data_IF_862638081499
#
_entry.id   IF_862638081499
#
_cell.length_a   1.000
_cell.length_b   1.000
_cell.length_c   1.000
_cell.angle_alpha   90.00
_cell.angle_beta   90.00
_cell.angle_gamma   90.00
#
_symmetry.space_group_name_H-M   'P 1'
#
loop_
_entity.id
_entity.type
_entity.pdbx_description
1 polymer ?
#
# COMPACT_ATOMS: atom_id res chain seq x y z
N UNK A 1 9.60 -10.60 1.24
CA UNK A 1 8.59 -9.53 1.39
C UNK A 1 9.47 -9.17 3.03
N UNK A 2 10.07 -7.60 3.28
CA UNK A 2 10.49 -6.94 4.38
C UNK A 2 8.88 -6.91 4.87
N UNK A 3 9.15 -7.63 6.11
CA UNK A 3 7.78 -7.48 7.48
C UNK A 3 8.27 -6.90 8.23
N UNK A 4 7.33 -6.01 8.59
CA UNK A 4 8.00 -5.58 9.82
C UNK A 4 7.08 -6.68 11.15
N UNK A 5 8.14 -7.35 11.56
CA UNK A 5 7.46 -8.22 12.74
C UNK A 5 6.54 -7.59 14.26
N UNK A 6 5.58 -7.45 14.36
CA UNK A 6 5.00 -7.50 15.48
C UNK A 6 4.74 -8.56 16.47
N UNK A 7 5.21 -8.70 17.57
CA UNK A 7 5.01 -9.18 18.69
C UNK A 7 3.75 -8.51 19.65
N UNK A 8 2.94 -9.47 19.73
CA UNK A 8 1.43 -9.11 20.85
C UNK A 8 1.97 -9.62 21.92
N UNK A 9 2.31 -9.44 23.38
CA UNK A 9 2.26 -9.72 24.74
C UNK A 9 1.11 -8.93 25.45
N UNK A 10 0.31 -10.01 25.82
CA UNK A 10 -1.37 -10.05 26.48
C UNK A 10 -1.38 -11.11 27.97
N UNK A 11 -1.39 -10.84 28.58
CA UNK A 11 -1.72 -11.00 30.15
C UNK A 11 -2.79 -11.85 29.77
N UNK A 12 -3.45 -12.68 30.11
CA UNK A 12 -5.05 -13.29 30.27
C UNK A 12 -5.54 -13.49 31.40
N UNK A 13 -6.23 -12.90 32.03
CA UNK A 13 -6.57 -13.31 33.85
C UNK A 13 -8.53 -14.26 34.22
N UNK A 14 -8.02 -14.96 34.20
CA UNK A 14 -9.86 -15.91 34.38
C UNK A 14 -9.92 -17.05 34.81
N UNK A 15 -10.56 -17.52 35.45
CA UNK A 15 -10.66 -19.04 35.55
C UNK A 15 -10.67 -20.52 34.37
N UNK A 16 -11.46 -20.10 33.71
CA UNK A 16 -11.85 -21.02 32.54
C UNK A 16 -10.79 -20.58 31.50
N UNK A 17 -9.90 -20.31 31.65
CA UNK A 17 -8.67 -19.59 30.26
C UNK A 17 -7.70 -20.79 29.81
N UNK A 18 -7.30 -21.71 30.90
CA UNK A 18 -6.83 -22.70 30.45
C UNK A 18 -7.40 -23.91 29.61
N UNK A 19 -8.37 -24.33 29.70
CA UNK A 19 -8.94 -25.49 29.04
C UNK A 19 -9.13 -24.85 27.92
N UNK A 20 -10.08 -23.32 27.78
CA UNK A 20 -10.34 -22.99 26.41
C UNK A 20 -9.10 -22.51 25.77
N UNK A 21 -8.01 -22.23 25.91
CA UNK A 21 -6.33 -22.16 25.61
C UNK A 21 -5.85 -23.52 25.12
N UNK A 22 -6.72 -24.73 25.56
CA UNK A 22 -6.23 -25.95 24.90
C UNK A 22 -7.10 -26.43 23.56
N UNK A 23 -8.55 -26.18 23.86
CA UNK A 23 -9.10 -26.31 22.73
C UNK A 23 -8.77 -25.28 21.13
N UNK A 24 -8.35 -24.03 22.02
CA UNK A 24 -7.81 -23.04 21.24
C UNK A 24 -6.98 -23.06 20.45
N UNK A 25 -5.68 -23.78 20.82
CA UNK A 25 -4.83 -23.79 20.81
C UNK A 25 -4.39 -25.42 19.47
N UNK A 26 -5.44 -26.04 19.50
CA UNK A 26 -6.04 -26.88 18.71
C UNK A 26 -5.91 -26.28 17.19
N UNK A 27 -6.86 -24.87 17.05
CA UNK A 27 -6.71 -24.64 15.72
C UNK A 27 -7.02 -22.73 15.43
N UNK A 28 -5.99 -22.33 14.94
CA UNK A 28 -5.71 -21.07 15.10
C UNK A 28 -6.40 -20.32 13.95
N UNK A 29 -6.45 -20.92 13.20
CA UNK A 29 -6.80 -20.36 11.62
C UNK A 29 -7.83 -19.61 11.69
N UNK A 30 -9.13 -19.73 12.32
CA UNK A 30 -9.87 -18.96 12.15
C UNK A 30 -10.13 -17.69 12.93
N UNK A 31 -9.23 -17.45 13.80
CA UNK A 31 -8.39 -16.27 14.76
C UNK A 31 -8.12 -15.18 14.05
N UNK A 32 -6.84 -16.20 13.32
CA UNK A 32 -5.95 -15.67 12.17
C UNK A 32 -6.69 -14.73 10.84
N UNK A 33 -8.03 -15.55 10.73
CA UNK A 33 -8.78 -15.16 9.61
C UNK A 33 -9.61 -13.92 9.83
N UNK A 34 -9.86 -13.34 11.15
CA UNK A 34 -10.82 -12.59 11.96
C UNK A 34 -9.69 -11.00 11.94
N UNK A 35 -8.39 -11.78 12.14
CA UNK A 35 -7.21 -10.81 12.44
C UNK A 35 -6.88 -10.34 10.79
N UNK A 36 -6.64 -10.92 10.36
CA UNK A 36 -6.15 -10.49 8.67
C UNK A 36 -7.46 -9.83 7.97
N UNK A 37 -8.77 -10.30 7.85
CA UNK A 37 -9.65 -9.89 7.63
C UNK A 37 -9.93 -7.98 8.25
N UNK A 38 -9.37 -7.96 9.54
CA UNK A 38 -9.81 -6.37 9.69
C UNK A 38 -8.45 -5.76 10.06
N UNK A 39 -7.26 -6.39 9.51
CA UNK A 39 -6.10 -5.33 9.03
C UNK A 39 -6.08 -5.16 7.50
N UNK A 40 -6.51 -5.86 6.82
CA UNK A 40 -6.52 -5.62 5.15
C UNK A 40 -7.62 -4.58 5.40
N UNK A 41 -8.89 -4.37 5.90
CA UNK A 41 -9.91 -3.74 6.07
C UNK A 41 -9.20 -2.16 6.45
N UNK A 42 -8.65 -2.46 7.52
CA UNK A 42 -8.13 -0.90 8.20
C UNK A 42 -6.98 -0.54 7.56
N UNK A 43 -6.30 -1.35 6.33
CA UNK A 43 -5.19 -0.53 5.39
C UNK A 43 -5.87 -0.12 4.10
N UNK A 44 -7.30 -0.80 3.91
CA UNK A 44 -8.10 -0.20 2.99
C UNK A 44 -8.56 1.16 3.60
N UNK A 45 -9.62 1.28 4.45
CA UNK A 45 -9.87 2.71 5.11
C UNK A 45 -9.01 3.63 5.32
N UNK A 46 -7.62 3.53 5.50
CA UNK A 46 -6.68 4.20 5.35
C UNK A 46 -6.27 4.78 3.72
N UNK A 47 -6.64 4.14 2.67
CA UNK A 47 -7.15 5.21 1.80
C UNK A 47 -8.27 5.65 1.49
N UNK A 48 -9.09 5.47 2.24
CA UNK A 48 -10.69 6.50 2.23
C UNK A 48 -9.99 8.10 2.88
N UNK A 49 -9.32 7.90 4.26
CA UNK A 49 -9.00 8.51 4.97
C UNK A 49 -7.74 9.71 4.44
N UNK A 50 -6.99 8.76 3.74
CA UNK A 50 -5.67 8.85 3.05
C UNK A 50 -4.77 9.56 3.92
N UNK A 51 -4.68 8.79 5.31
CA UNK A 51 -4.10 8.95 6.55
C UNK A 51 -3.14 7.60 6.59
N UNK A 52 -1.48 7.76 7.11
CA UNK A 52 -1.35 6.74 7.62
C UNK A 52 -1.77 5.88 8.70
N UNK A 53 -1.04 4.51 9.20
CA UNK A 53 -1.53 4.01 10.94
C UNK A 53 -1.05 4.87 11.89
N UNK A 54 -0.54 5.98 11.97
CA UNK A 54 -0.16 6.97 12.56
C UNK A 54 -1.54 8.20 12.68
N UNK A 55 -2.14 7.77 11.99
CA UNK A 55 -3.71 8.61 11.79
C UNK A 55 -2.72 10.06 11.15
N UNK A 56 -1.49 10.26 10.37
CA UNK A 56 -0.80 11.58 9.27
C UNK A 56 -1.48 11.28 8.27
N UNK A 57 -1.97 12.47 7.99
CA UNK A 57 -2.49 12.92 7.20
C UNK A 57 -1.38 12.87 5.92
N UNK A 58 -1.44 11.76 4.35
CA UNK A 58 -0.91 11.44 2.89
C UNK A 58 -0.06 12.76 2.72
N UNK A 59 1.07 13.12 2.78
CA UNK A 59 1.39 14.23 2.13
C UNK A 59 1.08 14.69 0.31
N UNK A 60 0.30 15.85 0.05
CA UNK A 60 -0.60 15.93 -0.82
C UNK A 60 -0.15 15.68 -2.63
N UNK A 61 -0.52 15.23 -3.17
CA UNK A 61 -0.05 15.45 -4.81
C UNK A 61 0.34 16.75 -5.14
N UNK A 62 0.88 16.55 -5.67
CA UNK A 62 1.55 17.83 -6.71
C UNK A 62 0.37 19.01 -6.81
N UNK A 63 0.53 19.99 -7.26
CA UNK A 63 -0.54 20.52 -7.71
C UNK A 63 -0.95 20.66 -9.34
N UNK A 64 0.75 20.95 -9.72
CA UNK A 64 0.61 20.20 -11.38
C UNK A 64 0.11 18.76 -11.93
N UNK A 65 0.13 17.33 -10.68
CA UNK A 65 -0.16 16.75 -11.51
C UNK A 65 -1.26 16.46 -11.19
N UNK A 66 -2.66 17.01 -9.75
CA UNK A 66 -3.41 17.00 -9.81
C UNK A 66 -4.33 17.57 -10.96
N UNK A 67 -4.10 19.05 -11.33
CA UNK A 67 -4.75 19.17 -12.44
C UNK A 67 -4.68 18.44 -13.44
N UNK A 68 -3.66 17.49 -13.73
CA UNK A 68 -3.81 16.59 -14.91
C UNK A 68 -4.56 15.39 -14.92
N UNK A 69 -4.29 14.38 -13.51
CA UNK A 69 -5.18 13.79 -13.16
C UNK A 69 -6.84 13.14 -13.40
N UNK A 70 -6.53 12.11 -14.50
CA UNK A 70 -7.73 11.88 -15.11
C UNK A 70 -9.23 11.51 -14.05
N UNK A 71 -8.71 10.80 -12.98
CA UNK A 71 -9.73 10.42 -12.07
C UNK A 71 -9.14 10.30 -10.41
N UNK A 72 -10.53 10.20 -9.87
CA UNK A 72 -10.70 10.39 -8.50
C UNK A 72 -9.42 11.67 -7.91
N UNK A 73 -9.31 13.24 -8.78
CA UNK A 73 -8.45 14.12 -8.46
C UNK A 73 -8.67 14.36 -6.97
N UNK A 74 -9.20 14.14 -6.39
CA UNK A 74 -9.06 14.84 -4.60
C UNK A 74 -8.51 13.17 -3.57
N UNK A 75 -8.38 12.05 -4.89
CA UNK A 75 -7.90 11.32 -3.63
C UNK A 75 -6.19 10.64 -4.23
N UNK A 76 -5.42 10.82 -3.19
CA UNK A 76 -4.15 10.45 -2.65
C UNK A 76 -4.08 8.96 -3.19
N UNK A 77 -2.82 8.62 -4.06
CA UNK A 77 -2.37 7.06 -4.20
C UNK A 77 -3.41 6.19 -5.10
N UNK A 78 -4.91 6.90 -5.32
CA UNK A 78 -5.89 6.41 -6.01
C UNK A 78 -6.38 6.97 -6.94
N UNK A 79 -5.74 6.05 -8.16
CA UNK A 79 -6.28 6.61 -9.34
C UNK A 79 -6.83 5.78 -10.12
N UNK A 80 -6.79 4.12 -10.51
CA UNK A 80 -8.24 3.10 -10.27
C UNK A 80 -8.27 2.42 -9.40
N UNK A 81 -7.31 2.43 -8.33
CA UNK A 81 -6.92 1.98 -6.86
C UNK A 81 -7.26 0.48 -6.60
N UNK A 82 -6.25 0.27 -7.67
CA UNK A 82 -5.18 -1.08 -7.75
C UNK A 82 -4.46 -1.60 -6.93
N UNK A 83 -3.44 0.04 -6.49
CA UNK A 83 -3.17 -0.74 -5.17
C UNK A 83 -3.76 -1.12 -3.67
N UNK A 84 -4.97 -0.01 -3.45
CA UNK A 84 -6.31 -0.67 -2.42
C UNK A 84 -6.48 -1.73 -2.64
N UNK A 85 -7.01 -2.49 -4.25
CA UNK A 85 -7.91 -3.52 -4.30
C UNK A 85 -6.59 -4.84 -4.36
N UNK A 86 -5.35 -4.46 -4.48
CA UNK A 86 -4.46 -5.76 -3.99
C UNK A 86 -3.84 -5.79 -3.02
N UNK A 87 -4.37 -5.55 -1.74
CA UNK A 87 -3.95 -5.84 -0.64
C UNK A 87 -4.93 -6.93 0.13
N UNK A 88 -4.49 -8.27 0.57
CA UNK A 88 -4.68 -8.89 0.87
C UNK A 88 -3.77 -9.45 1.95
N UNK A 89 -4.59 -9.79 2.86
CA UNK A 89 -4.13 -11.00 4.14
C UNK A 89 -3.64 -12.10 3.62
N UNK A 90 -2.70 -13.19 4.24
CA UNK A 90 -2.51 -14.42 4.48
C UNK A 90 -2.11 -14.64 5.71
N UNK A 91 -2.56 -16.28 6.13
CA UNK A 91 -1.83 -17.01 7.38
C UNK A 91 -0.54 -17.21 6.84
N UNK A 92 0.79 -17.14 8.14
CA UNK A 92 2.29 -17.13 8.34
C UNK A 92 2.66 -17.82 9.37
N UNK A 93 1.95 -19.28 8.95
CA UNK A 93 1.90 -20.08 9.85
C UNK A 93 0.85 -20.14 11.15
N UNK A 94 1.27 -21.09 11.89
CA UNK A 94 -0.24 -21.05 12.97
C UNK A 94 -0.08 -19.75 14.01
N UNK A 95 0.52 -18.73 13.94
CA UNK A 95 0.20 -17.77 15.28
C UNK A 95 0.64 -16.56 14.38
N UNK A 96 0.71 -16.38 13.10
CA UNK A 96 0.94 -15.15 12.37
C UNK A 96 -0.09 -15.18 11.16
N UNK A 97 0.06 -13.45 11.04
CA UNK A 97 -0.79 -13.09 9.66
C UNK A 97 0.25 -12.21 9.13
N UNK A 98 -0.16 -12.47 7.38
CA UNK A 98 1.01 -10.87 7.10
C UNK A 98 0.38 -10.68 6.25
N UNK A 99 0.02 -9.01 5.97
CA UNK A 99 -0.86 -8.17 5.27
C UNK A 99 0.24 -7.05 4.35
N UNK A 100 -0.18 -7.43 3.28
CA UNK A 100 0.17 -6.31 2.12
C UNK A 100 0.14 -6.90 0.51
N UNK A 101 0.91 -6.34 -0.16
CA UNK A 101 0.72 -6.21 -1.62
C UNK A 101 1.47 -6.76 -2.71
N UNK A 102 1.10 -7.71 -3.67
CA UNK A 102 2.07 -7.76 -4.73
C UNK A 102 2.67 -6.94 -6.11
N UNK A 103 1.67 -5.21 -5.53
CA UNK A 103 1.97 -4.51 -6.31
C UNK A 103 3.86 -4.00 -6.31
N UNK A 104 4.55 -4.15 -7.57
CA UNK A 104 5.66 -3.70 -7.69
C UNK A 104 6.18 -2.14 -6.77
N UNK A 105 5.29 -0.90 -7.11
CA UNK A 105 5.39 0.10 -6.88
C UNK A 105 4.43 0.39 -4.85
N UNK A 106 4.23 -0.45 -4.33
CA UNK A 106 3.86 -0.73 -3.12
C UNK A 106 4.58 -0.35 -1.95
N UNK A 107 6.12 -0.91 -1.93
CA UNK A 107 7.05 -0.87 -1.41
C UNK A 107 7.46 1.34 -1.74
N UNK A 108 7.70 1.87 -2.54
CA UNK A 108 8.23 2.70 -3.29
C UNK A 108 6.74 4.06 -2.35
N UNK A 109 5.49 3.67 -2.17
CA UNK A 109 4.58 4.26 -1.56
C UNK A 109 4.69 4.28 0.12
N UNK A 110 5.09 3.00 0.50
CA UNK A 110 4.57 2.56 1.85
C UNK A 110 6.02 3.20 2.48
N UNK A 111 7.39 3.01 1.75
CA UNK A 111 8.86 4.00 2.72
C UNK A 111 9.29 5.35 1.93
N UNK A 112 8.37 5.47 1.02
CA UNK A 112 9.48 6.10 0.09
C UNK A 112 10.37 6.34 -0.67
N UNK A 113 11.40 7.38 -1.14
CA UNK A 113 12.71 7.07 -1.53
C UNK A 113 12.71 7.70 -3.15
N UNK A 114 13.81 7.52 -3.03
CA UNK A 114 14.52 7.83 -4.58
C UNK A 114 14.64 7.28 -5.68
N UNK A 115 14.21 7.25 -6.78
CA UNK A 115 14.10 6.35 -7.94
C UNK A 115 14.98 6.90 -8.68
N UNK A 116 16.22 6.28 -9.27
CA UNK A 116 17.24 6.41 -10.18
C UNK A 116 16.95 6.25 -11.47
N UNK A 117 16.99 7.15 -12.27
CA UNK A 117 16.80 7.02 -14.17
C UNK A 117 18.08 7.45 -14.45
N UNK A 118 18.97 6.08 -15.17
CA UNK A 118 19.93 6.65 -15.98
C UNK A 118 19.62 7.18 -17.19
N UNK A 119 21.05 7.86 -17.74
CA UNK A 119 20.76 8.19 -19.14
C UNK A 119 20.82 7.62 -19.85
N UNK A 120 19.57 7.65 -20.88
CA UNK A 120 19.56 7.01 -21.74
C UNK A 120 19.23 7.55 -23.40
N UNK A 121 19.32 7.19 -24.39
CA UNK A 121 18.81 7.77 -25.64
C UNK A 121 17.03 7.25 -25.84
N UNK A 122 17.00 8.12 -26.75
CA UNK A 122 15.10 8.34 -26.77
C UNK A 122 15.05 9.08 -28.16
N UNK A 123 14.17 8.13 -28.92
CA UNK A 123 13.45 8.58 -30.26
C UNK A 123 12.58 9.92 -30.01
N UNK A 124 12.27 10.99 -30.03
CA UNK A 124 11.54 11.97 -30.43
C UNK A 124 10.90 12.25 -31.80
N UNK A 125 9.59 12.45 -31.93
CA UNK A 125 9.18 12.50 -33.42
C UNK A 125 8.05 13.61 -33.23
N UNK A 126 8.24 14.19 -34.67
CA UNK A 126 7.91 16.01 -34.96
C UNK A 126 6.93 15.82 -36.08
N UNK A 127 5.88 16.29 -36.31
CA UNK A 127 4.92 16.47 -37.18
C UNK A 127 5.74 17.27 -38.29
N UNK A 128 4.37 18.01 -38.79
CA UNK A 128 4.93 18.64 -40.40
C UNK A 128 4.15 20.17 -39.94
N UNK A 129 4.13 20.96 -41.00
CA UNK A 129 3.52 22.01 -40.98
C UNK A 129 3.51 22.67 -39.49
N UNK A 130 2.32 23.23 -39.15
CA UNK A 130 1.81 23.72 -38.16
C UNK A 130 2.75 22.88 -36.74
N UNK A 131 2.70 21.89 -37.00
CA UNK A 131 3.42 21.06 -35.76
C UNK A 131 4.41 20.79 -35.63
N UNK A 132 5.18 21.12 -36.39
CA UNK A 132 6.83 20.60 -36.54
C UNK A 132 7.66 21.15 -35.84
N UNK A 133 7.11 21.48 -34.26
CA UNK A 133 7.82 21.63 -33.04
C UNK A 133 7.03 20.94 -32.42
N UNK A 134 5.77 20.19 -32.81
CA UNK A 134 5.02 19.38 -31.45
C UNK A 134 5.00 17.76 -31.77
N UNK A 135 5.41 17.51 -30.42
CA UNK A 135 5.58 16.15 -30.43
C UNK A 135 4.30 15.10 -30.83
N UNK A 136 4.69 14.42 -31.67
CA UNK A 136 3.35 13.22 -32.18
C UNK A 136 3.66 12.05 -32.16
N UNK A 137 2.66 11.37 -32.20
CA UNK A 137 2.92 9.63 -31.83
C UNK A 137 3.40 9.26 -33.53
N UNK A 138 4.45 8.11 -33.47
CA UNK A 138 5.42 7.50 -34.91
C UNK A 138 4.57 7.54 -36.33
N UNK A 139 3.58 7.26 -35.77
CA UNK A 139 2.38 6.91 -37.25
C UNK A 139 2.15 8.39 -38.02
N UNK A 140 2.44 8.96 -37.29
CA UNK A 140 2.12 10.58 -37.69
C UNK A 140 3.23 11.54 -37.67
N UNK A 141 4.14 11.06 -37.71
CA UNK A 141 5.74 11.24 -37.30
C UNK A 141 5.78 11.74 -39.21
N UNK A 142 6.50 12.87 -39.30
CA UNK A 142 7.55 13.12 -40.72
C UNK A 142 8.88 13.21 -40.40
N UNK A 143 9.30 13.63 -39.23
CA UNK A 143 10.51 13.78 -38.89
C UNK A 143 11.01 13.13 -37.28
N UNK A 144 11.99 12.19 -37.33
CA UNK A 144 12.34 12.02 -36.19
C UNK A 144 13.90 12.12 -35.48
N UNK A 145 13.84 12.64 -34.22
CA UNK A 145 15.50 12.30 -33.65
C UNK A 145 16.02 11.40 -32.95
N UNK A 146 16.93 11.56 -32.65
CA UNK A 146 17.46 10.51 -31.39
C UNK A 146 18.15 11.98 -30.71
N UNK A 147 17.32 11.88 -29.09
CA UNK A 147 18.10 12.77 -28.22
C UNK A 147 18.35 11.85 -26.88
N UNK A 148 19.70 12.15 -26.68
CA UNK A 148 20.51 11.90 -25.11
C UNK A 148 19.34 12.32 -24.27
N UNK A 149 19.01 11.72 -22.82
CA UNK A 149 18.23 12.22 -21.91
C UNK A 149 19.37 11.82 -20.77
N UNK A 150 19.54 12.73 -19.93
CA UNK A 150 20.51 12.83 -19.20
C UNK A 150 19.89 11.90 -17.75
N UNK A 151 21.06 10.92 -16.97
CA UNK A 151 20.21 10.77 -15.45
C UNK A 151 19.83 11.92 -14.82
N UNK A 152 18.98 11.64 -14.05
CA UNK A 152 17.65 11.94 -13.02
C UNK A 152 17.38 11.16 -11.98
N UNK A 153 16.75 12.08 -11.14
CA UNK A 153 16.32 11.42 -10.34
C UNK A 153 14.76 11.90 -9.97
N UNK A 154 14.34 10.66 -9.27
CA UNK A 154 12.50 11.15 -9.26
C UNK A 154 12.27 10.99 -7.23
N UNK A 155 12.41 11.19 -6.53
CA UNK A 155 12.01 11.73 -5.20
C UNK A 155 10.74 11.42 -5.01
N UNK A 156 10.22 10.70 -4.34
CA UNK A 156 9.19 9.84 -3.92
C UNK A 156 9.08 9.76 -2.46
N UNK A 157 7.48 10.81 -2.13
CA UNK A 157 7.27 10.74 -0.48
C UNK A 157 6.65 9.05 -0.06
N UNK A 158 6.96 9.26 0.86
CA UNK A 158 6.28 8.07 1.86
C UNK A 158 4.91 8.49 2.32
N UNK A 159 3.90 7.50 1.77
CA UNK A 159 2.41 7.25 2.15
C UNK A 159 2.45 6.25 3.00
N UNK A 160 2.62 5.65 4.21
CA UNK A 160 2.58 4.63 4.45
C UNK A 160 1.22 4.16 5.02
N UNK A 161 0.70 2.89 4.50
CA UNK A 161 -0.54 2.53 4.54
C UNK A 161 -0.79 1.37 5.15
N UNK A 162 0.58 0.58 5.08
CA UNK A 162 0.93 -0.66 6.82
C UNK A 162 0.93 -0.48 7.26
N UNK A 163 0.63 -0.97 8.82
CA UNK A 163 1.03 -0.33 9.71
C UNK A 163 -0.13 -1.01 10.97
N UNK A 164 0.65 -0.93 12.06
CA UNK A 164 -0.62 -1.14 13.03
C UNK A 164 -0.51 -0.44 14.42
N UNK A 165 -1.49 0.51 14.02
CA UNK A 165 -1.78 2.08 15.31
C UNK A 165 -2.24 1.45 17.24
N UNK A 166 -2.59 2.46 17.94
CA UNK A 166 -2.70 1.61 18.83
C UNK A 166 -4.26 1.07 19.09
N UNK A 167 -5.42 1.86 18.01
CA UNK A 167 -6.45 1.29 18.19
C UNK A 167 -6.82 0.17 17.00
N UNK A 168 -5.78 0.29 16.42
CA UNK A 168 -5.61 -1.43 15.62
C UNK A 168 -5.27 -2.47 16.32
N UNK A 169 -4.02 -2.05 17.75
CA UNK A 169 -3.75 -3.35 18.68
C UNK A 169 -5.19 -3.71 19.65
N UNK A 170 -5.89 -2.29 19.73
CA UNK A 170 -6.95 -3.03 20.47
C UNK A 170 -8.06 -3.57 19.82
N UNK A 171 -8.25 -3.31 18.92
CA UNK A 171 -9.24 -4.24 18.05
C UNK A 171 -8.30 -5.78 17.82
N UNK A 172 -7.42 -5.83 17.29
CA UNK A 172 -6.89 -6.90 17.63
C UNK A 172 -7.03 -7.87 18.68
N UNK A 173 -6.87 -7.68 20.26
CA UNK A 173 -6.77 -7.59 21.64
C UNK A 173 -8.38 -8.31 21.63
N UNK A 174 -9.02 -7.40 21.04
CA UNK A 174 -10.51 -7.89 21.32
C UNK A 174 -10.88 -9.15 20.52
N UNK A 175 -10.46 -8.87 19.57
CA UNK A 175 -10.97 -10.63 18.91
C UNK A 175 -9.80 -11.52 19.36
N UNK A 176 -8.80 -11.77 19.95
CA UNK A 176 -8.26 -12.47 20.94
C UNK A 176 -9.55 -12.66 22.01
N UNK A 177 -9.67 -11.60 22.50
CA UNK A 177 -10.48 -12.35 23.57
C UNK A 177 -11.88 -12.57 23.51
N UNK A 178 -12.54 -12.33 22.57
CA UNK A 178 -13.58 -12.70 22.42
C UNK A 178 -13.75 -14.42 21.69
N UNK A 179 -12.73 -14.64 21.11
CA UNK A 179 -12.28 -16.19 20.30
C UNK A 179 -12.06 -17.14 21.50
N UNK A 180 -11.18 -16.22 22.76
CA UNK A 180 -11.08 -17.14 23.80
C UNK A 180 -12.17 -16.92 24.68
N UNK A 181 -13.39 -16.16 24.24
CA UNK A 181 -14.72 -16.31 25.13
C UNK A 181 -15.72 -17.11 24.70
N UNK A 182 -15.32 -17.17 23.57
CA UNK A 182 -16.58 -18.06 22.80
C UNK A 182 -17.37 -17.23 22.17
N UNK A 183 -17.18 -15.97 21.87
CA UNK A 183 -18.38 -15.02 21.35
C UNK A 183 -17.94 -14.61 20.24
#
# INVERSE_FOLDING_TARGET
>A
MAGANLTIDTVITGPDVLARLDEAMGNTAPLLARIGEYLQDATRDRFKTQSGPDGSAWQPLQPRYQRRKKQNKDKILTLRGYLRGQIHWQPDGDDAVRVGTNAKYGAIHQFGGTIQQPARQATVHFGAGKAKHLFVKKKKAKRSLQVSIGAHQVNMPARPYLGVNAGDQEQIRLRIMDWLTGQ
#
